data_IF_633702596582
#
_entry.id   IF_633702596582
#
_cell.length_a   1.000
_cell.length_b   1.000
_cell.length_c   1.000
_cell.angle_alpha   90.00
_cell.angle_beta   90.00
_cell.angle_gamma   90.00
#
_symmetry.space_group_name_H-M   'P 1'
#
loop_
_entity.id
_entity.type
_entity.pdbx_description
1 polymer ?
#
# COMPACT_ATOMS: atom_id res chain seq x y z
N UNK A 1 5.96 -27.61 0.74
CA UNK A 1 5.55 -27.11 2.24
C UNK A 1 5.08 -25.84 1.62
N UNK A 2 3.69 -25.03 1.08
CA UNK A 2 3.57 -23.77 0.07
C UNK A 2 2.38 -23.67 0.95
N UNK A 3 2.80 -22.36 2.29
CA UNK A 3 1.79 -21.24 2.59
C UNK A 3 1.44 -20.48 2.02
N UNK A 4 0.36 -20.57 0.90
CA UNK A 4 0.13 -19.28 0.13
C UNK A 4 0.24 -18.00 1.30
N UNK A 5 0.39 -16.57 0.27
CA UNK A 5 0.75 -15.25 1.01
C UNK A 5 -1.09 -15.30 1.29
N UNK A 6 -0.91 -15.30 2.42
CA UNK A 6 -2.81 -15.37 3.20
C UNK A 6 -2.84 -13.64 3.83
N UNK A 7 -1.94 -12.53 3.58
CA UNK A 7 -1.70 -11.09 4.24
C UNK A 7 -0.92 -10.37 3.38
N UNK A 8 -1.49 -9.45 2.91
CA UNK A 8 -0.02 -8.55 2.36
C UNK A 8 -1.20 -6.47 3.31
N UNK A 9 -0.21 -5.48 3.69
CA UNK A 9 -0.20 -4.65 3.24
C UNK A 9 0.11 -3.77 1.88
N UNK A 10 -0.52 -2.85 1.55
CA UNK A 10 -0.37 -1.97 0.47
C UNK A 10 -0.56 -0.59 0.96
N UNK A 11 0.34 0.32 0.49
CA UNK A 11 0.64 2.17 0.97
C UNK A 11 -0.22 2.64 -0.41
N UNK A 12 -1.48 3.26 -0.41
CA UNK A 12 -2.09 3.99 -1.31
C UNK A 12 -1.28 5.16 -1.63
N UNK A 13 -0.38 6.14 -0.60
CA UNK A 13 -0.09 7.16 -0.64
C UNK A 13 1.10 7.46 0.54
N UNK A 14 2.12 7.73 0.08
CA UNK A 14 3.18 8.29 1.19
C UNK A 14 2.90 9.86 1.88
N UNK A 15 1.89 10.64 1.13
CA UNK A 15 1.27 12.12 1.88
C UNK A 15 0.57 11.52 2.89
N UNK A 16 1.19 12.46 4.04
CA UNK A 16 0.32 12.70 5.02
C UNK A 16 0.19 13.99 5.88
N UNK A 17 -0.92 14.56 6.38
CA UNK A 17 -0.54 15.91 6.82
C UNK A 17 0.18 16.32 8.34
N UNK A 18 0.70 14.85 9.22
CA UNK A 18 0.78 14.72 10.07
C UNK A 18 2.78 14.45 10.01
N UNK A 19 3.51 15.48 10.80
CA UNK A 19 4.98 14.99 11.19
C UNK A 19 5.16 14.11 12.29
N UNK A 20 4.84 12.78 12.44
CA UNK A 20 4.80 12.02 13.59
C UNK A 20 6.27 11.70 13.89
N UNK A 21 6.50 12.10 14.94
CA UNK A 21 7.90 11.40 15.15
C UNK A 21 8.07 9.50 15.12
N UNK A 22 6.69 8.49 15.13
CA UNK A 22 7.15 7.26 15.39
C UNK A 22 6.35 6.99 13.83
N UNK A 23 6.43 7.73 13.15
CA UNK A 23 5.95 7.16 11.70
C UNK A 23 6.56 6.16 11.05
N UNK A 24 6.58 4.65 11.07
CA UNK A 24 7.33 3.81 10.54
C UNK A 24 7.55 3.68 8.91
N UNK A 25 6.25 3.97 8.35
CA UNK A 25 6.35 4.29 7.13
C UNK A 25 6.55 6.01 6.24
N UNK A 26 7.75 6.74 7.18
CA UNK A 26 7.75 7.48 6.72
C UNK A 26 7.27 8.99 5.90
N UNK A 27 5.47 8.62 5.78
CA UNK A 27 4.75 9.76 5.81
C UNK A 27 4.70 10.50 6.19
N UNK A 28 4.59 11.68 5.01
CA UNK A 28 4.56 13.12 5.84
C UNK A 28 3.80 14.14 4.99
N UNK A 29 4.53 15.56 5.18
CA UNK A 29 3.31 16.72 4.22
C UNK A 29 4.71 16.45 2.77
N UNK A 30 5.56 16.44 3.23
CA UNK A 30 6.57 16.11 1.81
C UNK A 30 6.51 14.99 1.10
N UNK A 31 5.55 13.85 1.50
CA UNK A 31 5.40 12.49 0.74
C UNK A 31 4.97 12.45 -0.89
N UNK A 32 4.79 11.49 -1.29
CA UNK A 32 4.09 11.68 -2.86
C UNK A 32 3.14 10.76 -2.53
N UNK A 33 2.36 10.57 -3.73
CA UNK A 33 1.08 9.81 -4.20
C UNK A 33 1.24 8.40 -4.75
N UNK A 34 2.81 8.35 -4.74
CA UNK A 34 3.65 7.15 -5.45
C UNK A 34 3.58 6.81 -7.24
N UNK A 35 3.33 6.17 -7.98
CA UNK A 35 3.33 6.35 -9.09
C UNK A 35 1.66 5.00 -9.80
N UNK A 36 1.37 4.24 -8.96
CA UNK A 36 0.34 3.63 -8.92
C UNK A 36 -0.98 4.14 -9.50
N UNK A 37 -1.48 3.64 -10.36
CA UNK A 37 -2.80 4.46 -11.09
C UNK A 37 -3.92 3.30 -10.33
N UNK A 38 -5.31 4.41 -10.41
CA UNK A 38 -6.55 3.16 -9.75
C UNK A 38 -6.18 1.79 -10.84
N UNK A 39 -6.13 2.05 -12.07
CA UNK A 39 -5.80 0.41 -12.67
C UNK A 39 -4.95 -0.19 -12.09
N UNK A 40 -4.08 -0.23 -11.72
CA UNK A 40 -3.07 -0.64 -11.22
C UNK A 40 -3.32 -1.44 -9.77
N UNK A 41 -3.61 -0.44 -8.72
CA UNK A 41 -5.04 -0.90 -7.79
C UNK A 41 -5.92 -2.26 -8.12
N UNK A 42 -6.49 -1.81 -9.26
CA UNK A 42 -7.74 -2.21 -8.86
C UNK A 42 -7.12 -4.03 -10.32
N UNK A 43 -6.50 -4.29 -10.88
CA UNK A 43 -5.27 -5.06 -11.40
C UNK A 43 -5.33 -6.03 -10.16
N UNK A 44 -4.43 -5.52 -8.78
CA UNK A 44 -4.27 -6.33 -7.49
C UNK A 44 -5.37 -6.70 -6.92
N UNK A 45 -6.58 -6.11 -6.80
CA UNK A 45 -7.50 -6.67 -6.30
C UNK A 45 -8.74 -7.77 -6.47
N UNK A 46 -8.15 -7.29 -8.22
CA UNK A 46 -8.86 -9.15 -9.12
C UNK A 46 -8.23 -9.98 -9.31
N UNK A 47 -6.70 -9.98 -8.44
CA UNK A 47 -6.11 -11.35 -8.94
C UNK A 47 -6.71 -12.07 -7.84
N UNK A 48 -6.62 -13.35 -8.49
CA UNK A 48 -7.44 -14.87 -7.93
C UNK A 48 -6.47 -15.26 -6.56
N UNK A 49 -5.54 -14.69 -6.35
CA UNK A 49 -5.09 -15.00 -4.96
C UNK A 49 -5.00 -14.00 -3.79
N UNK A 50 -5.77 -12.90 -4.05
CA UNK A 50 -6.02 -11.53 -3.26
C UNK A 50 -7.59 -11.61 -2.77
N UNK A 51 -8.35 -12.20 -3.32
CA UNK A 51 -9.88 -13.17 -2.40
C UNK A 51 -9.27 -13.76 -1.67
N UNK A 52 -9.52 -13.52 -0.15
CA UNK A 52 -9.29 -14.83 0.93
C UNK A 52 -10.40 -16.28 0.02
#
# INVERSE_FOLDING_TARGET
>A
MDAGISFVWLEITGKCQLECTHCYAESGPTGDHGQMQENDFSRLLRWPNVAC
#
